data_IF_754320139106
#
_entry.id   IF_754320139106
#
_cell.length_a   1.000
_cell.length_b   1.000
_cell.length_c   1.000
_cell.angle_alpha   90.00
_cell.angle_beta   90.00
_cell.angle_gamma   90.00
#
_symmetry.space_group_name_H-M   'P 1'
#
loop_
_entity.id
_entity.type
_entity.pdbx_description
1 polymer ?
#
# COMPACT_ATOMS: atom_id res chain seq x y z
N UNK A 1 -15.07 -22.09 -17.33
CA UNK A 1 -15.93 -20.93 -17.72
C UNK A 1 -15.57 -19.47 -17.18
N UNK A 2 -14.52 -18.85 -17.07
CA UNK A 2 -13.75 -17.59 -16.66
C UNK A 2 -13.98 -17.16 -17.51
N UNK A 3 -13.48 -17.08 -18.99
CA UNK A 3 -12.65 -16.49 -20.05
C UNK A 3 -13.71 -15.76 -20.41
N UNK A 4 -15.30 -15.93 -20.39
CA UNK A 4 -16.38 -14.69 -21.10
C UNK A 4 -16.27 -13.58 -20.22
N UNK A 5 -16.69 -13.70 -19.23
CA UNK A 5 -16.91 -12.33 -18.63
C UNK A 5 -15.92 -11.50 -18.91
N UNK A 6 -14.68 -11.67 -18.38
CA UNK A 6 -13.63 -10.58 -18.75
C UNK A 6 -13.85 -9.86 -19.72
N UNK A 7 -13.77 -10.35 -20.90
CA UNK A 7 -14.04 -9.54 -22.37
C UNK A 7 -15.10 -8.81 -22.70
N UNK A 8 -16.08 -8.93 -22.20
CA UNK A 8 -17.23 -7.83 -22.13
C UNK A 8 -16.76 -6.65 -21.40
N UNK A 9 -16.11 -7.31 -20.14
CA UNK A 9 -16.13 -6.13 -19.34
C UNK A 9 -15.07 -4.77 -19.83
N UNK A 10 -13.92 -5.55 -20.61
CA UNK A 10 -12.68 -4.80 -20.79
C UNK A 10 -12.89 -3.66 -22.06
N UNK A 11 -14.43 -4.35 -22.49
CA UNK A 11 -14.57 -3.40 -24.07
C UNK A 11 -15.54 -2.21 -23.48
N UNK A 12 -16.09 -1.65 -21.94
CA UNK A 12 -16.60 -1.35 -21.57
C UNK A 12 -15.89 -0.52 -20.98
N UNK A 13 -14.76 -0.48 -20.05
CA UNK A 13 -13.55 -0.11 -19.77
C UNK A 13 -13.41 1.25 -20.40
N UNK A 14 -13.35 2.20 -19.93
CA UNK A 14 -12.61 4.01 -20.61
C UNK A 14 -11.53 3.57 -20.82
N UNK A 15 -10.93 3.92 -22.23
CA UNK A 15 -9.57 3.78 -22.99
C UNK A 15 -8.28 4.68 -22.10
N UNK A 16 -8.12 4.49 -20.72
CA UNK A 16 -7.49 5.45 -19.88
C UNK A 16 -5.65 5.16 -20.63
N UNK A 17 -5.25 6.91 -20.55
CA UNK A 17 -3.91 6.69 -20.86
C UNK A 17 -2.83 5.84 -20.10
N UNK A 18 -1.71 4.82 -20.70
CA UNK A 18 -1.40 4.09 -19.67
C UNK A 18 -0.62 4.92 -19.00
N UNK A 19 -0.14 4.68 -17.62
CA UNK A 19 -0.37 5.30 -16.22
C UNK A 19 1.22 4.43 -15.93
N UNK A 20 2.46 4.77 -15.62
CA UNK A 20 3.74 3.66 -15.31
C UNK A 20 3.13 3.22 -14.05
N UNK A 21 2.14 3.87 -12.92
CA UNK A 21 2.02 2.54 -11.85
C UNK A 21 0.85 1.72 -11.88
N UNK A 22 0.45 1.67 -13.28
CA UNK A 22 -0.58 1.19 -13.29
C UNK A 22 -0.13 -0.86 -13.19
N UNK A 23 1.09 -1.17 -13.73
CA UNK A 23 2.30 -2.18 -13.35
C UNK A 23 2.24 -2.49 -11.37
N UNK A 24 2.54 -1.46 -10.90
CA UNK A 24 3.24 -1.53 -9.58
C UNK A 24 1.58 -2.04 -8.19
N UNK A 25 0.77 -1.41 -9.22
CA UNK A 25 -0.45 -1.51 -8.79
C UNK A 25 -1.71 -2.47 -8.90
N UNK A 26 -1.59 -2.74 -10.17
CA UNK A 26 -2.85 -3.72 -10.76
C UNK A 26 -1.57 -4.94 -11.53
N UNK A 27 -0.56 -5.30 -11.47
CA UNK A 27 0.02 -6.22 -12.04
C UNK A 27 -0.30 -7.84 -11.59
N UNK A 28 -0.94 -8.46 -12.14
CA UNK A 28 -1.36 -9.89 -11.91
C UNK A 28 -1.02 -11.02 -11.18
N UNK A 29 0.53 -10.72 -11.44
CA UNK A 29 1.54 -11.55 -10.71
C UNK A 29 1.99 -11.11 -9.15
N UNK A 30 1.45 -9.77 -8.73
CA UNK A 30 1.29 -9.39 -7.54
C UNK A 30 0.51 -10.25 -6.34
N UNK A 31 0.79 -10.16 -5.62
CA UNK A 31 -0.22 -11.42 -4.38
C UNK A 31 -1.15 -9.83 -3.64
N UNK A 32 -2.18 -10.52 -4.07
CA UNK A 32 -4.00 -9.25 -3.49
C UNK A 32 -3.25 -8.65 -2.09
N UNK A 33 -2.59 -9.38 -1.22
CA UNK A 33 -1.81 -8.58 -0.06
C UNK A 33 -1.71 -7.47 -0.19
N UNK A 34 -0.33 -7.51 -1.13
CA UNK A 34 0.56 -6.67 -1.21
C UNK A 34 -0.20 -5.37 -2.12
N UNK A 35 -1.36 -5.71 -2.81
CA UNK A 35 -2.07 -4.81 -3.36
C UNK A 35 -3.10 -4.21 -2.61
N UNK A 36 -3.31 -4.84 -1.50
CA UNK A 36 -4.39 -4.05 -0.26
C UNK A 36 -3.83 -3.51 0.48
N UNK A 37 -2.63 -3.76 0.98
CA UNK A 37 -1.55 -2.81 1.80
C UNK A 37 -0.52 -1.72 1.03
N UNK A 38 -0.34 -1.91 -0.36
CA UNK A 38 -0.24 -0.32 -1.38
C UNK A 38 -1.28 0.37 -1.31
N UNK A 39 -2.74 -0.30 -1.27
CA UNK A 39 -3.93 0.94 -1.55
C UNK A 39 -3.82 1.28 -0.01
N UNK A 40 -3.54 0.62 0.90
CA UNK A 40 -4.41 1.86 2.46
C UNK A 40 -2.85 2.48 2.35
N UNK A 41 -1.66 2.24 2.25
CA UNK A 41 -0.46 3.44 2.32
C UNK A 41 -1.03 4.73 1.43
N UNK A 42 -1.26 4.18 0.00
CA UNK A 42 -1.11 5.30 -0.64
C UNK A 42 -2.31 6.11 -0.19
N UNK A 43 -3.33 5.71 0.88
CA UNK A 43 -4.61 6.76 0.88
C UNK A 43 -4.27 6.92 2.44
N UNK A 44 -3.29 6.91 2.84
CA UNK A 44 -2.56 6.90 4.61
C UNK A 44 -3.69 6.26 5.74
N UNK A 45 -4.25 5.16 5.11
CA UNK A 45 -4.94 4.25 6.05
C UNK A 45 -4.43 2.67 6.89
N UNK A 46 -3.02 3.06 6.43
CA UNK A 46 -2.25 1.85 7.56
C UNK A 46 -2.34 2.32 8.64
N UNK A 47 -1.94 1.61 9.68
CA UNK A 47 -2.66 0.86 10.79
C UNK A 47 -0.89 1.25 11.32
N UNK A 48 -0.74 2.95 11.26
CA UNK A 48 0.90 2.91 11.44
C UNK A 48 0.31 3.88 12.84
N UNK A 49 1.43 4.28 13.90
CA UNK A 49 1.21 4.63 15.21
C UNK A 49 0.23 5.82 15.34
N UNK A 50 0.92 6.88 13.94
CA UNK A 50 0.26 7.76 14.25
C UNK A 50 -0.88 8.02 13.92
N UNK A 51 -1.52 7.08 13.21
CA UNK A 51 -2.56 6.87 12.65
C UNK A 51 -3.54 6.24 13.81
N UNK A 52 -2.78 5.38 14.41
CA UNK A 52 -3.67 5.06 15.40
C UNK A 52 -4.13 5.61 16.71
N UNK A 53 -3.27 6.75 16.82
CA UNK A 53 -3.08 7.84 18.55
C UNK A 53 -4.15 8.95 17.59
N UNK A 54 -4.34 8.92 16.25
CA UNK A 54 -5.07 9.98 16.12
C UNK A 54 -6.69 9.38 16.11
N UNK A 55 -7.38 8.14 16.19
CA UNK A 55 -8.17 7.65 16.66
C UNK A 55 -8.59 7.09 18.14
N UNK A 56 -7.54 7.67 18.72
CA UNK A 56 -7.58 7.52 20.21
C UNK A 56 -7.26 6.11 20.71
N UNK A 57 -6.06 5.58 19.90
CA UNK A 57 -5.41 4.28 20.28
C UNK A 57 -4.68 4.62 21.35
N UNK A 58 -4.47 4.24 22.52
CA UNK A 58 -2.76 4.80 22.64
C UNK A 58 -2.18 3.06 21.92
N UNK A 59 -0.74 3.87 21.95
CA UNK A 59 0.04 2.89 20.85
C UNK A 59 1.54 3.42 21.46
N UNK A 60 2.62 2.81 21.58
CA UNK A 60 4.09 3.40 21.23
C UNK A 60 3.91 4.38 19.49
N UNK A 61 4.40 5.45 19.94
CA UNK A 61 4.61 6.56 18.54
C UNK A 61 5.73 5.75 18.29
N UNK A 62 6.83 5.08 18.24
CA UNK A 62 8.40 4.64 17.90
C UNK A 62 8.21 3.68 16.43
N UNK A 63 8.84 3.21 15.88
CA UNK A 63 8.78 2.53 14.59
C UNK A 63 8.90 1.13 15.09
N UNK A 64 7.68 0.34 14.92
CA UNK A 64 8.28 -1.01 15.29
C UNK A 64 9.39 -1.42 15.12
N UNK A 65 10.28 -1.18 13.80
CA UNK A 65 11.02 -1.66 13.07
C UNK A 65 12.38 -1.32 13.94
N UNK A 66 13.01 -0.02 13.75
CA UNK A 66 14.10 0.40 13.94
C UNK A 66 14.03 1.58 15.65
N UNK A 67 12.61 1.55 15.88
CA UNK A 67 12.88 2.52 17.42
C UNK A 67 13.18 3.58 17.36
N UNK A 68 13.94 4.28 16.59
CA UNK A 68 14.41 5.55 16.22
C UNK A 68 13.86 6.91 15.81
N UNK A 69 12.59 6.71 15.80
CA UNK A 69 11.34 7.74 15.17
C UNK A 69 10.16 7.38 15.16
N UNK A 70 8.96 8.18 14.77
CA UNK A 70 7.69 8.23 15.12
C UNK A 70 7.31 7.11 13.68
N UNK A 71 6.53 5.99 13.67
CA UNK A 71 5.65 5.59 13.00
C UNK A 71 4.96 6.05 12.20
N UNK A 72 5.24 6.81 11.15
CA UNK A 72 4.15 7.31 9.95
C UNK A 72 4.50 6.59 8.58
N UNK A 73 3.65 6.19 7.42
CA UNK A 73 4.15 5.72 6.62
C UNK A 73 5.19 6.07 6.08
N UNK A 74 5.38 7.41 5.97
CA UNK A 74 6.63 7.41 5.03
C UNK A 74 8.14 7.36 5.59
N UNK A 75 7.76 7.22 7.49
CA UNK A 75 9.39 6.78 7.49
C UNK A 75 9.04 5.19 7.76
N UNK A 76 7.92 4.22 8.02
CA UNK A 76 7.86 2.71 7.55
C UNK A 76 8.23 2.24 6.64
N UNK A 77 8.27 2.71 5.23
CA UNK A 77 8.43 2.59 3.46
C UNK A 77 9.93 3.16 3.10
N UNK A 78 10.13 4.72 3.36
CA UNK A 78 11.11 5.17 2.71
C UNK A 78 12.34 5.76 3.59
N UNK A 79 11.97 6.25 4.91
CA UNK A 79 13.28 6.11 6.14
C UNK A 79 13.72 5.48 6.99
N UNK A 80 13.16 4.51 7.37
CA UNK A 80 13.71 3.66 8.28
C UNK A 80 14.58 2.53 8.10
N UNK A 81 15.62 2.69 8.67
CA UNK A 81 16.99 2.23 8.31
C UNK A 81 16.55 0.71 8.33
N UNK A 82 16.20 -0.23 8.80
CA UNK A 82 15.60 -1.39 8.35
C UNK A 82 15.23 -1.64 7.66
N UNK A 83 13.68 -0.62 7.07
CA UNK A 83 12.99 -0.85 5.58
C UNK A 83 14.09 -0.83 4.42
N UNK A 84 14.91 0.09 4.75
CA UNK A 84 15.93 0.27 3.19
C UNK A 84 16.85 -0.92 3.56
N UNK A 85 17.32 -1.30 4.16
CA UNK A 85 18.01 -2.82 4.15
C UNK A 85 17.32 -3.81 3.69
N UNK A 86 15.85 -3.92 3.56
CA UNK A 86 15.32 -5.15 3.11
C UNK A 86 15.21 -4.54 1.48
N UNK A 87 14.44 -3.94 0.99
CA UNK A 87 14.08 -2.88 -0.11
C UNK A 87 15.57 -3.17 -1.17
#
# INVERSE_FOLDING_TARGET
MVNSLSKRCISLLPIYKKVPWKSIVLHPIIHPRFKFTCWLAAWQRLATADRLLKIGVQVPLECSFCNNAMETVEHLFFDCSISKAIW
#
